data_IF_087069962692
#
_entry.id   IF_087069962692
#
_cell.length_a   1.000
_cell.length_b   1.000
_cell.length_c   1.000
_cell.angle_alpha   90.00
_cell.angle_beta   90.00
_cell.angle_gamma   90.00
#
_symmetry.space_group_name_H-M   'P 1'
#
loop_
_entity.id
_entity.type
_entity.pdbx_description
1 polymer ?
#
# COMPACT_ATOMS: atom_id res chain seq x y z
N UNK A 1 39.63 21.16 8.43
CA UNK A 1 39.28 21.22 7.34
C UNK A 1 37.32 21.52 8.12
N UNK A 2 36.82 21.79 8.88
CA UNK A 2 35.82 21.58 9.85
C UNK A 2 34.48 21.57 8.75
N UNK A 3 34.28 20.45 8.62
CA UNK A 3 32.88 20.32 8.21
C UNK A 3 31.50 20.64 9.40
N UNK A 4 31.61 21.76 9.15
CA UNK A 4 30.04 22.24 9.71
C UNK A 4 29.08 21.48 9.06
N UNK A 5 28.55 20.68 9.37
CA UNK A 5 27.37 20.06 9.31
C UNK A 5 26.14 19.68 10.82
N UNK A 6 25.64 20.97 10.52
CA UNK A 6 24.38 20.47 11.10
C UNK A 6 23.45 21.38 11.24
N UNK A 7 23.35 22.02 10.36
CA UNK A 7 21.85 22.90 10.38
C UNK A 7 20.25 21.43 10.23
N UNK A 8 20.06 21.61 11.63
CA UNK A 8 19.27 20.35 12.24
C UNK A 8 17.85 20.94 11.81
N UNK A 9 17.52 21.37 10.65
CA UNK A 9 16.27 21.97 10.27
C UNK A 9 15.92 20.80 8.87
N UNK A 10 14.60 19.97 8.64
CA UNK A 10 14.38 20.02 7.73
C UNK A 10 13.84 20.89 6.89
N UNK A 11 14.66 21.34 5.44
CA UNK A 11 13.90 22.50 5.04
C UNK A 11 12.32 21.78 4.45
N UNK A 12 11.27 22.73 4.79
CA UNK A 12 9.85 22.45 3.88
C UNK A 12 9.98 23.32 2.85
N UNK A 13 9.17 23.52 2.00
CA UNK A 13 8.99 24.44 0.90
C UNK A 13 7.59 24.53 1.18
N UNK A 14 7.51 25.47 1.67
CA UNK A 14 5.72 25.74 2.03
C UNK A 14 5.10 27.09 1.40
N UNK A 15 3.60 27.19 1.34
CA UNK A 15 3.52 28.27 0.42
C UNK A 15 2.14 28.25 0.63
N UNK A 16 2.01 30.00 1.15
CA UNK A 16 0.36 30.18 1.41
C UNK A 16 -0.70 30.30 0.40
N UNK A 17 -1.56 30.47 0.17
CA UNK A 17 -2.39 31.14 -0.67
C UNK A 17 -4.02 30.54 -0.20
N UNK A 18 -4.63 31.02 -1.62
CA UNK A 18 -6.57 30.89 -0.94
C UNK A 18 -7.02 29.75 -2.02
N UNK A 19 -7.98 28.96 -1.26
CA UNK A 19 -8.22 27.67 -2.63
C UNK A 19 -9.83 28.59 -3.59
N UNK A 20 -9.47 28.37 -4.88
CA UNK A 20 -10.11 29.35 -6.16
C UNK A 20 -11.04 28.52 -6.32
N UNK A 21 -10.88 26.78 -6.39
CA UNK A 21 -11.83 26.14 -7.05
C UNK A 21 -11.39 24.93 -6.35
N UNK A 22 -12.65 24.10 -6.21
CA UNK A 22 -12.66 22.93 -5.85
C UNK A 22 -13.07 21.80 -7.26
N UNK A 23 -11.84 21.47 -7.56
CA UNK A 23 -11.75 19.72 -8.81
C UNK A 23 -13.00 18.90 -8.59
N UNK A 24 -12.09 18.34 -7.59
CA UNK A 24 -12.93 16.62 -6.86
C UNK A 24 -13.06 16.78 -5.15
N UNK A 25 -13.94 16.36 -4.17
CA UNK A 25 -14.21 16.20 -3.49
C UNK A 25 -14.37 14.26 -2.66
N UNK A 26 -12.98 14.31 -1.62
CA UNK A 26 -12.91 13.03 -1.14
C UNK A 26 -12.83 13.70 0.16
N UNK A 27 -14.06 12.90 0.92
CA UNK A 27 -14.32 13.78 1.97
C UNK A 27 -13.12 12.88 3.16
N UNK A 28 -12.53 11.83 2.90
CA UNK A 28 -11.82 11.16 3.41
C UNK A 28 -10.10 12.08 3.38
N UNK A 29 -9.78 12.72 2.97
CA UNK A 29 -8.64 13.23 2.77
C UNK A 29 -8.31 14.94 3.15
N UNK A 30 -9.52 15.67 2.98
CA UNK A 30 -8.91 17.23 3.58
C UNK A 30 -10.46 17.90 3.72
N UNK A 31 -10.77 18.46 4.56
CA UNK A 31 -11.59 19.23 4.47
C UNK A 31 -10.78 20.71 4.62
N UNK A 32 -11.72 20.99 3.34
CA UNK A 32 -11.25 22.52 2.50
C UNK A 32 -12.79 22.99 1.58
N UNK A 33 -12.70 24.52 1.89
CA UNK A 33 -13.55 24.79 0.75
C UNK A 33 -12.77 26.21 -0.32
N UNK A 34 -14.03 26.76 -1.19
CA UNK A 34 -13.58 27.88 -1.78
C UNK A 34 -13.31 28.65 -0.67
N UNK A 35 -12.62 29.90 -0.75
CA UNK A 35 -12.03 31.04 -0.11
C UNK A 35 -11.23 30.49 0.76
N UNK A 36 -11.12 29.62 1.73
CA UNK A 36 -9.99 29.07 2.47
C UNK A 36 -8.65 29.02 2.62
N UNK A 37 -8.04 29.99 3.60
CA UNK A 37 -6.65 30.08 3.38
C UNK A 37 -6.39 28.77 3.46
N UNK A 38 -4.97 28.40 3.14
CA UNK A 38 -4.29 27.05 3.26
C UNK A 38 -2.72 27.52 3.11
N UNK A 39 -1.94 26.43 3.62
CA UNK A 39 -0.73 26.32 3.86
C UNK A 39 -0.39 24.62 2.99
N UNK A 40 0.46 24.66 2.22
CA UNK A 40 0.43 23.36 1.00
C UNK A 40 2.65 23.20 1.24
N UNK A 41 2.87 22.20 0.85
CA UNK A 41 3.88 21.88 0.48
C UNK A 41 3.82 21.75 -0.87
N UNK A 42 5.07 22.38 -1.07
CA UNK A 42 5.16 22.42 -2.77
C UNK A 42 6.17 21.36 -3.07
N UNK A 43 6.83 20.46 -2.72
CA UNK A 43 8.19 20.28 -3.22
C UNK A 43 8.24 18.64 -4.23
N UNK A 44 7.29 18.23 -3.95
CA UNK A 44 6.48 17.22 -4.83
C UNK A 44 6.29 17.34 -6.15
N UNK A 45 5.95 19.07 -6.44
CA UNK A 45 5.39 19.50 -7.57
C UNK A 45 6.81 19.87 -8.08
N UNK A 46 7.78 20.65 -7.18
CA UNK A 46 8.93 21.48 -7.94
C UNK A 46 9.93 20.62 -7.94
N UNK A 47 9.77 19.20 -7.67
CA UNK A 47 10.80 18.11 -7.80
C UNK A 47 10.23 17.52 -9.31
N UNK A 48 8.96 17.81 -9.83
CA UNK A 48 8.25 17.31 -11.04
C UNK A 48 8.40 15.47 -10.81
N UNK A 49 7.89 14.63 -9.52
CA UNK A 49 7.91 13.88 -9.07
C UNK A 49 6.90 13.80 -9.67
N UNK A 50 6.41 11.72 -10.15
CA UNK A 50 6.04 11.36 -11.03
C UNK A 50 4.23 11.01 -10.02
N UNK A 51 3.37 10.42 -9.56
CA UNK A 51 2.26 9.83 -8.59
C UNK A 51 2.31 10.65 -7.34
N UNK A 52 3.35 11.22 -6.93
CA UNK A 52 3.49 12.67 -5.76
C UNK A 52 3.77 14.14 -6.75
N UNK A 53 3.49 14.19 -7.98
CA UNK A 53 4.14 15.57 -8.00
C UNK A 53 3.03 16.49 -8.18
N UNK A 54 2.55 16.49 -7.09
CA UNK A 54 1.31 17.83 -6.93
C UNK A 54 1.67 18.77 -5.38
N UNK A 55 0.94 19.53 -4.97
CA UNK A 55 1.21 19.97 -3.54
C UNK A 55 0.34 19.53 -2.81
N UNK A 56 0.61 19.23 -1.41
CA UNK A 56 0.03 18.53 -0.67
C UNK A 56 -0.37 19.86 0.74
N UNK A 57 -1.79 19.82 0.79
CA UNK A 57 -1.97 20.97 2.15
C UNK A 57 -1.34 19.94 3.19
N UNK A 58 -0.90 21.54 4.28
CA UNK A 58 0.00 21.25 5.21
C UNK A 58 -1.01 21.73 6.45
N UNK A 59 -1.63 22.54 6.21
CA UNK A 59 -2.43 22.75 7.27
C UNK A 59 -3.72 24.31 6.34
N UNK A 60 -5.11 23.98 6.79
CA UNK A 60 -6.34 25.10 6.46
C UNK A 60 -6.67 26.05 7.34
N UNK A 61 -5.95 27.21 7.38
CA UNK A 61 -5.95 28.45 8.41
C UNK A 61 -7.08 28.76 8.66
N UNK A 62 -8.27 28.28 7.86
CA UNK A 62 -9.87 28.73 8.24
C UNK A 62 -10.87 27.90 8.95
N UNK A 63 -10.37 26.41 8.78
CA UNK A 63 -11.20 25.84 9.20
C UNK A 63 -10.21 24.73 10.03
N UNK A 64 -8.92 24.58 9.71
CA UNK A 64 -8.16 23.28 9.89
C UNK A 64 -7.84 23.46 11.75
N UNK A 65 -8.06 24.89 12.36
CA UNK A 65 -7.50 25.00 13.45
C UNK A 65 -8.42 24.84 14.19
N UNK A 66 -7.56 24.63 15.78
CA UNK A 66 -8.86 24.80 17.05
C UNK A 66 -9.91 23.86 16.85
N UNK A 67 -9.51 22.40 16.28
CA UNK A 67 -10.15 21.30 16.01
C UNK A 67 -10.20 20.53 17.13
N UNK A 68 -11.56 19.58 17.98
CA UNK A 68 -11.38 19.43 18.57
C UNK A 68 -10.65 17.51 18.22
N UNK A 69 -10.02 16.71 19.08
CA UNK A 69 -9.33 15.02 18.76
C UNK A 69 -10.54 14.28 18.95
N UNK A 70 -10.45 13.26 18.23
CA UNK A 70 -11.46 12.50 18.08
C UNK A 70 -11.68 12.44 19.54
N UNK A 71 -13.61 11.46 20.27
CA UNK A 71 -13.61 11.33 21.27
C UNK A 71 -12.32 10.12 21.98
N UNK A 72 -11.93 10.09 23.56
CA UNK A 72 -11.06 8.89 23.63
C UNK A 72 -10.16 8.55 22.68
N UNK A 73 -9.98 9.69 22.15
CA UNK A 73 -7.96 9.30 21.64
C UNK A 73 -7.13 9.69 22.20
N UNK A 74 -6.16 8.57 22.50
CA UNK A 74 -5.31 9.17 23.68
C UNK A 74 -3.68 8.25 23.09
N UNK A 75 -3.59 7.87 21.65
CA UNK A 75 -2.94 7.44 21.06
C UNK A 75 -2.29 7.92 19.63
N UNK A 76 -1.31 8.53 19.57
CA UNK A 76 -0.33 9.14 18.36
C UNK A 76 -0.03 8.71 17.18
N UNK A 77 -0.80 9.02 16.38
CA UNK A 77 0.11 9.06 14.56
C UNK A 77 0.66 9.83 14.52
N UNK A 78 1.69 9.73 13.68
CA UNK A 78 3.30 10.32 13.61
C UNK A 78 3.68 11.16 14.71
N UNK A 79 4.15 10.01 15.61
CA UNK A 79 3.96 10.76 16.49
C UNK A 79 5.54 11.99 16.84
N UNK A 80 5.53 13.16 17.28
CA UNK A 80 6.60 14.26 17.27
C UNK A 80 6.83 14.75 16.08
N UNK A 81 6.17 14.22 14.50
CA UNK A 81 5.54 14.99 13.34
C UNK A 81 4.83 16.78 13.97
N UNK A 82 5.19 17.70 13.05
CA UNK A 82 4.33 18.54 13.40
C UNK A 82 2.85 18.60 12.80
N UNK A 83 2.36 16.84 12.19
CA UNK A 83 1.20 16.99 11.91
C UNK A 83 0.44 15.49 12.64
N UNK A 84 1.37 15.73 13.50
CA UNK A 84 0.37 14.29 14.62
C UNK A 84 -1.31 14.45 15.29
N UNK A 85 -1.86 13.90 15.22
CA UNK A 85 -3.30 13.74 15.61
C UNK A 85 -3.56 12.38 16.18
N UNK A 86 -4.14 12.58 17.49
CA UNK A 86 -4.72 11.45 17.90
C UNK A 86 -5.33 10.42 17.34
N UNK A 87 -5.38 9.30 17.68
CA UNK A 87 -6.65 8.36 17.31
C UNK A 87 -6.71 7.15 17.87
N UNK A 88 -7.78 6.41 17.75
CA UNK A 88 -8.11 4.81 18.18
C UNK A 88 -7.69 3.89 17.62
N UNK A 89 -6.66 2.88 17.92
CA UNK A 89 -6.51 1.63 17.66
C UNK A 89 -7.40 0.35 17.55
N UNK A 90 -7.31 -0.60 16.51
CA UNK A 90 -8.35 -1.77 16.64
C UNK A 90 -8.05 -2.32 17.77
N UNK A 91 -6.76 -2.47 18.57
CA UNK A 91 -5.93 -3.41 19.14
C UNK A 91 -6.15 -2.99 20.70
N UNK A 92 -7.01 -1.50 20.76
CA UNK A 92 -7.07 -1.10 22.15
C UNK A 92 -8.61 -1.79 22.53
N UNK A 93 -9.18 -2.11 21.87
CA UNK A 93 -10.26 -2.23 22.87
C UNK A 93 -11.15 -3.56 21.90
N UNK A 94 -11.00 -3.73 20.30
CA UNK A 94 -10.94 -4.96 19.63
C UNK A 94 -10.71 -6.23 19.80
N UNK A 95 -10.70 -7.26 18.75
CA UNK A 95 -10.43 -8.60 19.16
C UNK A 95 -9.19 -8.41 17.87
N UNK A 96 -8.34 -9.37 19.07
CA UNK A 96 -7.00 -9.28 18.28
C UNK A 96 -6.31 -11.06 18.86
N UNK A 97 -6.55 -11.54 17.90
CA UNK A 97 -5.89 -13.37 17.58
C UNK A 97 -4.70 -13.27 18.04
N UNK A 98 -4.05 -14.02 18.99
CA UNK A 98 -2.89 -14.55 19.21
C UNK A 98 -1.86 -15.03 18.18
N UNK A 99 -2.44 -15.59 17.24
CA UNK A 99 -2.03 -15.77 16.23
C UNK A 99 -2.88 -15.97 14.66
N UNK A 100 -2.39 -16.42 13.67
CA UNK A 100 -3.18 -15.88 12.34
C UNK A 100 -3.79 -17.30 11.80
N UNK A 101 -3.66 -18.19 12.32
CA UNK A 101 -3.97 -19.91 12.59
C UNK A 101 -3.90 -20.24 10.63
N UNK A 102 -2.94 -19.77 10.13
CA UNK A 102 -2.97 -20.19 8.46
C UNK A 102 -3.70 -19.09 7.79
N UNK A 103 -4.26 -18.24 8.05
CA UNK A 103 -4.62 -16.94 6.88
C UNK A 103 -3.50 -16.39 6.49
N UNK A 104 -3.95 -16.64 5.07
CA UNK A 104 -3.46 -15.95 3.43
C UNK A 104 -3.15 -14.70 3.48
N UNK A 105 -2.15 -14.02 3.78
CA UNK A 105 -1.68 -12.78 3.72
C UNK A 105 -0.72 -11.96 2.35
N UNK A 106 -1.81 -11.84 1.59
CA UNK A 106 -0.90 -11.53 -0.33
C UNK A 106 -0.57 -10.53 0.24
N UNK A 107 1.30 -10.29 0.08
CA UNK A 107 1.78 -8.97 0.28
C UNK A 107 2.66 -8.32 -0.95
N UNK A 108 1.88 -7.06 -1.61
CA UNK A 108 1.96 -6.83 -2.95
C UNK A 108 3.07 -5.20 -2.28
N UNK A 109 4.58 -5.23 -3.21
CA UNK A 109 5.58 -4.50 -3.06
C UNK A 109 5.36 -3.38 -3.82
N UNK A 110 4.23 -3.11 -4.34
CA UNK A 110 3.34 -2.13 -5.20
C UNK A 110 2.07 -2.18 -5.23
N UNK A 111 1.68 -0.61 -5.28
CA UNK A 111 -0.23 -0.29 -5.14
C UNK A 111 -0.63 -0.85 -6.25
N UNK A 112 0.04 -0.84 -7.56
CA UNK A 112 -0.84 -1.19 -8.27
C UNK A 112 -1.07 -2.65 -8.91
N UNK A 113 -0.32 -3.76 -8.07
CA UNK A 113 -0.55 -4.88 -7.51
C UNK A 113 -1.73 -5.30 -6.93
N UNK A 114 -3.04 -4.35 -6.11
CA UNK A 114 -3.95 -4.61 -5.60
C UNK A 114 -5.27 -4.87 -5.77
N UNK A 115 -5.30 -4.20 -7.14
CA UNK A 115 -6.45 -4.82 -8.08
C UNK A 115 -6.41 -6.04 -8.79
N UNK A 116 -5.40 -6.36 -9.30
CA UNK A 116 -5.71 -7.74 -9.89
C UNK A 116 -5.51 -9.12 -9.03
N UNK A 117 -4.97 -8.43 -7.97
CA UNK A 117 -5.15 -9.58 -6.52
C UNK A 117 -6.40 -9.95 -5.68
N UNK A 118 -7.25 -8.79 -5.45
CA UNK A 118 -8.58 -8.55 -5.03
C UNK A 118 -9.66 -9.11 -6.21
N UNK A 119 -9.48 -8.92 -7.52
CA UNK A 119 -10.33 -9.37 -8.68
C UNK A 119 -10.17 -11.14 -8.33
N UNK A 120 -8.94 -11.55 -8.26
CA UNK A 120 -8.87 -12.83 -8.17
C UNK A 120 -9.32 -13.83 -7.26
N UNK A 121 -9.26 -12.82 -5.50
CA UNK A 121 -10.17 -13.13 -4.48
C UNK A 121 -11.77 -12.65 -4.41
N UNK A 122 -12.39 -12.62 -5.19
CA UNK A 122 -13.88 -12.33 -5.86
C UNK A 122 -15.06 -13.14 -5.11
N UNK A 123 -15.47 -12.41 -4.33
CA UNK A 123 -16.57 -13.37 -3.11
C UNK A 123 -15.86 -14.13 -2.16
N UNK A 124 -14.57 -13.88 -1.42
CA UNK A 124 -14.32 -13.84 -0.41
C UNK A 124 -14.12 -12.69 0.45
N UNK A 125 -14.05 -12.18 1.59
CA UNK A 125 -14.07 -11.54 2.85
C UNK A 125 -12.87 -10.69 2.57
N UNK A 126 -12.43 -10.06 1.62
CA UNK A 126 -10.72 -9.51 2.36
C UNK A 126 -10.46 -8.35 2.83
N UNK A 127 -9.43 -8.09 3.97
CA UNK A 127 -9.16 -6.75 4.52
C UNK A 127 -8.07 -6.33 3.48
N UNK A 128 -8.24 -5.10 3.76
CA UNK A 128 -6.67 -4.42 2.76
C UNK A 128 -5.91 -3.86 3.87
N UNK A 129 -4.62 -4.11 3.76
CA UNK A 129 -3.79 -3.20 5.27
C UNK A 129 -3.03 -2.78 4.12
N UNK A 130 -2.74 -1.18 4.48
CA UNK A 130 -1.68 -0.53 3.67
C UNK A 130 -0.48 -0.31 5.14
N UNK A 131 0.31 -0.77 4.11
CA UNK A 131 1.88 -0.27 5.14
C UNK A 131 2.77 0.86 4.42
N UNK A 132 3.66 1.12 4.99
CA UNK A 132 4.72 2.61 5.22
C UNK A 132 5.47 1.79 3.60
N UNK A 133 5.48 3.00 2.62
CA UNK A 133 6.32 2.84 1.26
C UNK A 133 5.94 3.74 0.42
N UNK A 134 5.38 4.21 0.49
CA UNK A 134 4.30 4.71 -0.60
C UNK A 134 3.87 6.34 -0.19
N UNK A 135 3.06 6.27 -0.35
CA UNK A 135 1.72 7.21 -0.02
C UNK A 135 1.14 6.85 1.79
N UNK A 136 1.48 7.76 2.29
CA UNK A 136 0.42 7.27 3.64
C UNK A 136 -0.88 7.40 3.82
N UNK A 137 -1.39 8.71 3.37
CA UNK A 137 -2.89 8.73 3.25
C UNK A 137 -3.57 7.72 2.40
N UNK A 138 -4.20 6.77 2.74
CA UNK A 138 -5.42 5.43 2.33
C UNK A 138 -6.30 5.89 1.22
N UNK A 139 -7.10 7.07 1.32
CA UNK A 139 -8.03 8.12 0.95
C UNK A 139 -7.27 8.70 -0.53
N UNK A 140 -6.33 8.01 -0.72
CA UNK A 140 -5.20 9.20 -2.09
C UNK A 140 -5.52 8.05 -3.15
N UNK A 141 -5.76 6.36 -2.65
CA UNK A 141 -5.98 6.05 -3.78
C UNK A 141 -8.00 5.49 -4.57
N UNK A 142 -7.44 5.62 -5.88
CA UNK A 142 -8.58 5.59 -6.91
C UNK A 142 -8.64 4.05 -6.35
N UNK A 143 -7.73 3.10 -6.41
CA UNK A 143 -7.95 2.35 -6.72
C UNK A 143 -8.71 1.22 -5.65
N UNK A 144 -8.35 1.67 -4.59
CA UNK A 144 -9.22 0.97 -3.38
C UNK A 144 -10.31 1.68 -3.42
N UNK A 145 -10.65 2.75 -3.70
CA UNK A 145 -12.54 3.68 -3.47
C UNK A 145 -12.98 2.59 -4.67
N UNK A 146 -12.31 2.25 -5.65
CA UNK A 146 -12.85 1.50 -7.12
C UNK A 146 -13.50 -0.26 -6.77
N UNK A 147 -12.12 -0.83 -5.59
CA UNK A 147 -12.30 -1.94 -5.15
C UNK A 147 -13.76 -1.79 -3.97
N UNK A 148 -13.60 -1.21 -3.39
CA UNK A 148 -14.51 -1.15 -2.37
C UNK A 148 -15.99 -0.80 -2.77
N UNK A 149 -16.26 0.16 -3.47
CA UNK A 149 -17.19 0.10 -4.46
C UNK A 149 -17.99 -1.27 -4.93
N UNK A 150 -16.73 -2.02 -5.19
CA UNK A 150 -17.47 -3.29 -5.92
C UNK A 150 -17.60 -4.30 -5.05
N UNK A 151 -17.43 -4.13 -3.61
CA UNK A 151 -17.17 -5.21 -2.81
C UNK A 151 -15.74 -6.01 -2.78
N UNK A 152 -14.95 -5.43 -3.53
CA UNK A 152 -13.80 -6.59 -3.52
C UNK A 152 -12.84 -6.39 -2.35
N UNK A 153 -13.24 -5.29 -1.22
CA UNK A 153 -12.50 -5.31 -0.09
C UNK A 153 -13.60 -4.63 0.48
N UNK A 154 -13.38 -5.67 1.69
CA UNK A 154 -14.43 -5.31 2.88
C UNK A 154 -14.38 -4.46 4.05
N UNK A 155 -12.95 -3.99 4.40
CA UNK A 155 -12.40 -3.60 5.30
C UNK A 155 -11.12 -2.68 5.11
N UNK A 156 -10.55 -1.71 4.98
CA UNK A 156 -9.51 -0.80 4.66
C UNK A 156 -9.01 -0.51 6.04
N UNK A 157 -7.15 -0.70 5.77
CA UNK A 157 -6.78 -0.93 7.36
C UNK A 157 -5.68 -0.08 7.31
N UNK A 158 -5.62 0.98 8.13
CA UNK A 158 -3.83 1.57 8.10
C UNK A 158 -2.87 1.04 9.41
N UNK A 159 -1.88 0.56 8.75
CA UNK A 159 -0.84 0.30 9.35
C UNK A 159 0.48 1.50 10.23
N UNK A 160 1.15 1.81 11.14
CA UNK A 160 2.02 2.49 11.71
C UNK A 160 2.03 3.58 11.22
N UNK A 161 2.56 4.56 10.31
CA UNK A 161 2.27 5.62 9.79
C UNK A 161 1.47 5.75 8.43
N UNK A 162 1.06 5.21 7.96
CA UNK A 162 -0.32 4.83 7.09
C UNK A 162 -1.69 5.48 7.94
N UNK A 163 -2.53 5.84 7.47
CA UNK A 163 -3.86 6.53 7.78
C UNK A 163 -4.84 7.28 6.82
N UNK A 164 -5.98 7.00 7.77
CA UNK A 164 -7.46 7.18 6.95
C UNK A 164 -8.11 6.16 6.64
N UNK A 165 -7.80 4.98 7.02
CA UNK A 165 -8.20 3.25 7.12
C UNK A 165 -10.05 3.23 7.69
N UNK A 166 -10.92 2.63 7.45
CA UNK A 166 -11.74 2.37 8.27
C UNK A 166 -11.27 1.63 9.67
N UNK A 167 -10.48 1.02 9.69
CA UNK A 167 -9.14 0.84 10.92
C UNK A 167 -8.34 1.12 10.76
N UNK A 168 -7.19 1.69 12.06
CA UNK A 168 -6.21 2.25 12.67
C UNK A 168 -5.79 1.12 13.27
N UNK A 169 -4.39 0.66 12.79
CA UNK A 169 -3.36 -0.27 13.62
C UNK A 169 -2.42 0.06 14.28
N UNK A 170 -1.52 -0.27 15.18
CA UNK A 170 -0.57 0.76 15.25
C UNK A 170 0.83 -0.38 14.55
N UNK A 171 0.78 -1.49 13.77
CA UNK A 171 1.14 -2.60 13.27
C UNK A 171 0.61 -3.07 12.32
N UNK A 172 1.30 -3.40 11.38
CA UNK A 172 0.89 -4.41 10.09
C UNK A 172 0.68 -5.68 10.91
N UNK A 173 1.47 -5.89 11.91
CA UNK A 173 1.13 -8.02 12.95
C UNK A 173 -0.33 -7.38 13.97
N UNK A 174 -0.89 -6.16 14.03
CA UNK A 174 -1.87 -5.88 15.01
C UNK A 174 -2.66 -5.97 13.46
N UNK A 175 -2.53 -5.72 12.37
CA UNK A 175 -3.56 -5.01 11.46
C UNK A 175 -3.71 -6.75 10.95
N UNK A 176 -3.38 -7.80 10.95
CA UNK A 176 -3.06 -9.12 10.29
C UNK A 176 -3.96 -9.46 11.31
N UNK A 177 -3.45 -9.55 13.05
CA UNK A 177 -4.48 -10.47 14.04
C UNK A 177 -5.92 -10.05 14.22
N UNK A 178 -6.06 -8.64 13.67
CA UNK A 178 -6.92 -8.16 14.29
C UNK A 178 -8.41 -8.59 12.90
N UNK A 179 -7.30 -8.88 11.55
CA UNK A 179 -8.34 -9.33 10.64
C UNK A 179 -8.79 -10.76 11.03
N UNK A 180 -7.45 -11.50 11.58
CA UNK A 180 -7.80 -12.76 11.60
C UNK A 180 -8.83 -13.13 13.40
N UNK A 181 -9.13 -12.08 13.67
CA UNK A 181 -10.25 -12.07 15.37
C UNK A 181 -11.24 -11.92 14.39
N UNK A 182 -11.37 -11.41 13.61
CA UNK A 182 -12.94 -10.85 12.78
C UNK A 182 -13.18 -11.41 11.51
N UNK A 183 -13.06 -12.62 11.19
CA UNK A 183 -13.01 -13.69 10.56
C UNK A 183 -12.81 -12.89 9.24
N UNK A 184 -11.92 -12.12 8.68
CA UNK A 184 -11.32 -12.19 7.50
C UNK A 184 -10.95 -14.04 6.55
N UNK A 185 -11.38 -13.80 5.43
CA UNK A 185 -10.71 -15.22 4.26
C UNK A 185 -9.59 -14.87 4.46
N UNK A 186 -9.01 -13.56 3.88
CA UNK A 186 -7.44 -13.46 3.71
C UNK A 186 -7.24 -11.53 3.64
N UNK A 187 -6.03 -11.24 4.01
CA UNK A 187 -5.43 -10.28 4.05
C UNK A 187 -4.70 -10.32 2.40
N UNK A 188 -4.74 -8.73 2.03
CA UNK A 188 -3.48 -7.89 1.00
C UNK A 188 -3.27 -7.07 1.66
N UNK A 189 -1.80 -7.17 1.57
CA UNK A 189 -1.09 -5.42 2.37
C UNK A 189 -0.33 -5.08 1.13
N UNK A 190 -0.84 -3.85 0.66
CA UNK A 190 0.55 -3.24 -0.03
C UNK A 190 1.24 -1.80 0.24
N UNK A 191 1.55 -1.12 0.05
CA UNK A 191 2.12 0.18 0.08
C UNK A 191 1.49 1.23 -0.52
N UNK A 192 1.18 2.25 -0.13
CA UNK A 192 0.24 3.70 -1.16
C UNK A 192 1.34 3.58 -2.39
N UNK A 193 0.27 4.63 -3.23
CA UNK A 193 0.74 4.92 -4.18
C UNK A 193 1.91 5.54 -4.27
N UNK A 194 2.65 5.71 -5.51
CA UNK A 194 3.91 6.09 -5.57
C UNK A 194 5.21 6.10 -4.29
N UNK A 195 5.48 4.51 -4.79
CA UNK A 195 6.92 4.18 -3.81
C UNK A 195 7.54 5.20 -3.96
N UNK A 196 8.09 4.87 -2.69
CA UNK A 196 9.40 6.09 -2.36
C UNK A 196 10.87 4.82 -2.87
N UNK A 197 11.64 5.92 -3.28
CA UNK A 197 12.78 4.67 -4.05
C UNK A 197 14.10 5.77 -3.94
N UNK A 198 15.11 5.60 -4.04
CA UNK A 198 16.48 5.69 -4.26
C UNK A 198 17.08 5.51 -5.66
N UNK A 199 16.52 4.39 -5.85
CA UNK A 199 16.77 3.85 -7.04
C UNK A 199 18.30 2.82 -6.29
N UNK A 200 18.26 2.77 -5.44
CA UNK A 200 19.59 1.66 -4.60
C UNK A 200 18.34 0.31 -4.21
N UNK A 201 19.43 -0.92 -4.38
CA UNK A 201 18.69 -2.13 -4.33
C UNK A 201 17.49 -2.07 -2.93
N UNK A 202 18.45 -1.41 -1.64
CA UNK A 202 17.74 -1.43 -0.18
C UNK A 202 16.83 -0.24 -0.30
N UNK A 203 16.74 0.87 -0.85
CA UNK A 203 16.69 1.91 -0.62
C UNK A 203 15.46 2.37 -1.12
N UNK A 204 13.99 1.61 -1.27
CA UNK A 204 13.07 1.84 -2.07
C UNK A 204 11.52 1.10 -0.89
N UNK A 205 10.71 1.72 -0.68
CA UNK A 205 9.47 1.64 0.51
C UNK A 205 8.96 -0.07 -0.47
N UNK A 206 8.81 -0.44 -1.56
CA UNK A 206 8.74 -2.16 -1.78
C UNK A 206 9.08 -2.66 -0.69
N UNK A 207 10.55 -3.07 -0.58
CA UNK A 207 10.70 -3.77 1.03
C UNK A 207 9.54 -4.15 1.75
N UNK A 208 9.16 -3.26 2.13
CA UNK A 208 7.85 -3.03 3.05
C UNK A 208 7.08 -4.84 3.29
N UNK A 209 6.89 -4.74 1.89
CA UNK A 209 6.55 -6.69 1.53
C UNK A 209 7.57 -7.85 1.99
N UNK A 210 8.36 -7.21 2.43
CA UNK A 210 9.08 -8.57 3.25
C UNK A 210 8.95 -8.10 4.88
N UNK A 211 8.88 -6.77 5.24
CA UNK A 211 8.80 -6.88 6.53
C UNK A 211 7.10 -7.60 6.46
N UNK A 212 6.27 -7.26 5.93
CA UNK A 212 4.76 -7.98 5.83
C UNK A 212 4.64 -9.21 6.11
N UNK A 213 5.52 -10.13 4.93
CA UNK A 213 5.30 -11.38 5.24
C UNK A 213 6.28 -11.99 6.00
N UNK A 214 7.15 -11.47 6.72
CA UNK A 214 8.03 -11.75 7.97
C UNK A 214 6.86 -11.48 9.11
N UNK A 215 6.13 -10.84 9.07
CA UNK A 215 4.93 -10.97 10.56
C UNK A 215 4.07 -11.79 10.28
N UNK A 216 3.64 -12.01 8.94
CA UNK A 216 3.08 -12.82 8.86
C UNK A 216 2.89 -14.20 9.30
N UNK A 217 4.27 -14.91 8.76
CA UNK A 217 4.79 -15.71 9.14
C UNK A 217 5.42 -15.97 10.35
N UNK A 218 5.48 -15.12 11.40
CA UNK A 218 5.84 -14.98 12.50
C UNK A 218 4.35 -15.56 13.40
N UNK A 219 3.58 -14.64 12.87
CA UNK A 219 2.16 -15.15 13.18
C UNK A 219 1.47 -16.28 13.28
N UNK A 220 1.99 -17.34 11.99
CA UNK A 220 0.97 -18.29 12.10
C UNK A 220 0.54 -18.33 11.07
N UNK A 221 0.44 -17.33 10.62
CA UNK A 221 0.07 -17.14 8.90
C UNK A 221 0.52 -17.43 7.32
N UNK A 222 -0.36 -17.46 6.44
CA UNK A 222 0.59 -17.85 5.06
C UNK A 222 0.76 -16.79 4.28
N UNK A 223 1.89 -16.36 3.86
CA UNK A 223 2.14 -15.03 3.15
C UNK A 223 2.40 -15.78 1.68
N UNK A 224 1.79 -14.58 0.98
CA UNK A 224 1.99 -14.76 -0.53
C UNK A 224 2.27 -13.66 -0.87
N UNK A 225 3.83 -13.68 -2.00
CA UNK A 225 4.39 -12.88 -2.43
C UNK A 225 3.88 -12.36 -3.82
N UNK A 226 3.19 -10.96 -3.97
CA UNK A 226 2.70 -10.65 -5.47
C UNK A 226 4.19 -9.93 -5.84
N UNK A 227 4.62 -11.24 -7.17
CA UNK A 227 5.88 -11.39 -8.27
C UNK A 227 5.89 -9.44 -8.84
N UNK A 228 6.68 -8.46 -9.00
CA UNK A 228 6.59 -7.96 -10.00
C UNK A 228 7.20 -8.40 -11.32
N UNK A 229 6.67 -8.64 -12.25
CA UNK A 229 7.59 -9.01 -13.79
C UNK A 229 7.18 -8.13 -14.30
N UNK A 230 7.88 -7.21 -15.41
CA UNK A 230 7.77 -6.30 -15.90
C UNK A 230 8.07 -6.91 -17.78
N UNK A 231 7.97 -6.53 -19.14
CA UNK A 231 8.10 -6.73 -19.86
C UNK A 231 8.24 -5.46 -20.53
N UNK A 232 7.59 -4.53 -20.31
CA UNK A 232 7.26 -3.13 -21.08
C UNK A 232 8.49 -2.32 -20.48
N UNK A 233 9.28 -2.49 -19.39
CA UNK A 233 9.91 -1.55 -19.30
C UNK A 233 11.35 -1.19 -20.20
N UNK A 234 11.58 -0.20 -20.30
CA UNK A 234 12.53 0.47 -21.48
C UNK A 234 13.80 0.03 -20.19
N UNK A 235 14.46 -0.04 -19.00
CA UNK A 235 15.16 -0.14 -18.16
C UNK A 235 15.88 -1.80 -18.17
N UNK A 236 16.40 -1.94 -18.97
CA UNK A 236 16.84 -3.54 -18.78
C UNK A 236 16.55 -3.86 -17.35
N UNK A 237 17.36 -3.65 -16.30
CA UNK A 237 16.93 -4.22 -15.19
C UNK A 237 15.68 -4.40 -14.72
N UNK A 238 14.73 -4.16 -15.20
CA UNK A 238 13.19 -4.02 -15.14
C UNK A 238 12.68 -4.92 -15.97
N UNK A 239 13.92 -5.51 -17.14
CA UNK A 239 12.49 -6.55 -18.03
C UNK A 239 12.50 -8.06 -17.01
N UNK A 240 11.86 -9.31 -17.15
CA UNK A 240 11.69 -9.48 -16.41
C UNK A 240 11.30 -9.64 -15.27
N UNK A 241 11.58 -10.41 -14.24
CA UNK A 241 11.42 -10.44 -12.74
C UNK A 241 12.11 -9.33 -12.04
N UNK A 242 11.47 -8.31 -11.34
CA UNK A 242 12.40 -7.08 -11.05
C UNK A 242 13.56 -7.59 -9.82
N UNK A 243 14.62 -6.59 -9.96
CA UNK A 243 15.20 -6.72 -9.07
C UNK A 243 14.84 -6.13 -7.42
N UNK A 244 13.76 -5.48 -7.44
CA UNK A 244 12.99 -5.42 -5.90
C UNK A 244 12.29 -6.84 -5.93
N UNK A 245 11.81 -6.99 -6.43
CA UNK A 245 11.35 -9.02 -6.06
C UNK A 245 12.33 -9.43 -5.26
N UNK A 246 13.58 -9.48 -6.08
CA UNK A 246 15.21 -10.53 -5.94
C UNK A 246 14.90 -9.82 -4.26
N UNK A 247 14.89 -8.73 -4.02
CA UNK A 247 15.56 -8.18 -3.04
C UNK A 247 14.29 -8.31 -1.82
N UNK A 248 13.34 -8.16 -2.07
CA UNK A 248 12.04 -8.68 -1.44
C UNK A 248 12.01 -10.07 -0.70
N UNK A 249 12.30 -10.96 -1.72
CA UNK A 249 12.46 -12.69 -1.44
C UNK A 249 13.68 -12.65 -0.59
N UNK A 250 15.04 -12.06 -1.08
CA UNK A 250 16.13 -12.14 -0.14
C UNK A 250 16.39 -11.82 1.16
N UNK A 251 14.84 -10.94 1.47
CA UNK A 251 14.61 -10.37 2.75
C UNK A 251 13.55 -11.03 3.72
N UNK A 252 12.85 -12.14 3.13
CA UNK A 252 12.49 -12.96 3.47
C UNK A 252 12.82 -13.99 4.14
N UNK A 253 12.84 -13.91 6.31
CA UNK A 253 12.92 -14.75 6.68
C UNK A 253 12.43 -16.23 6.64
N UNK A 254 10.94 -16.71 6.41
CA UNK A 254 10.34 -17.18 6.40
C UNK A 254 10.30 -18.14 5.04
N UNK A 255 10.02 -18.72 4.83
CA UNK A 255 9.29 -19.35 2.98
C UNK A 255 8.11 -18.92 2.86
N UNK A 256 8.56 -17.82 1.98
CA UNK A 256 7.44 -16.95 1.47
C UNK A 256 6.72 -17.60 0.50
N UNK A 257 5.43 -18.24 0.16
CA UNK A 257 4.70 -18.65 -1.06
C UNK A 257 4.60 -17.54 -2.22
N UNK A 258 5.46 -18.29 -3.53
CA UNK A 258 5.37 -17.14 -4.28
C UNK A 258 4.62 -17.90 -5.27
N UNK A 259 3.57 -17.02 -6.24
CA UNK A 259 2.50 -17.14 -7.36
C UNK A 259 3.39 -16.82 -8.88
N UNK A 260 3.33 -17.56 -9.38
CA UNK A 260 3.70 -17.63 -10.70
C UNK A 260 2.97 -17.83 -11.73
N UNK A 261 2.73 -16.86 -12.65
CA UNK A 261 1.48 -17.45 -13.92
C UNK A 261 2.05 -18.39 -14.66
N UNK A 262 1.45 -19.36 -15.22
CA UNK A 262 1.79 -20.25 -16.47
C UNK A 262 2.28 -19.77 -17.78
N UNK A 263 3.17 -20.23 -18.40
CA UNK A 263 3.46 -19.66 -19.87
C UNK A 263 4.63 -18.22 -19.68
N UNK A 264 4.57 -17.76 -18.64
CA UNK A 264 6.09 -17.21 -18.34
C UNK A 264 7.28 -17.88 -17.86
N UNK A 265 8.10 -17.51 -18.43
CA UNK A 265 9.00 -18.64 -18.06
C UNK A 265 9.89 -17.85 -16.72
N UNK A 266 9.88 -18.47 -15.92
CA UNK A 266 10.44 -18.13 -14.47
C UNK A 266 12.08 -18.63 -14.67
N UNK A 267 12.30 -17.59 -13.26
CA UNK A 267 14.54 -16.84 -13.28
C UNK A 267 14.65 -18.84 -12.25
N UNK A 268 15.73 -18.99 -12.87
CA UNK A 268 16.10 -20.53 -11.66
C UNK A 268 16.17 -19.93 -10.28
N UNK A 269 16.64 -18.74 -9.99
CA UNK A 269 16.56 -18.28 -8.46
C UNK A 269 14.98 -18.34 -7.74
N UNK A 270 14.25 -18.42 -8.58
CA UNK A 270 12.86 -18.63 -8.14
C UNK A 270 12.14 -20.05 -8.40
N UNK A 271 13.18 -21.24 -7.30
CA UNK A 271 13.06 -22.48 -7.74
C UNK A 271 11.65 -22.73 -6.56
N UNK A 272 11.23 -22.23 -5.68
CA UNK A 272 10.20 -22.56 -4.56
C UNK A 272 9.05 -21.15 -5.50
N UNK A 273 7.75 -21.85 -5.91
CA UNK A 273 7.11 -20.97 -6.83
C UNK A 273 6.24 -21.85 -7.10
N UNK A 274 4.94 -21.47 -6.81
CA UNK A 274 3.22 -22.59 -7.84
C UNK A 274 3.42 -21.39 -8.74
N UNK A 275 2.97 -22.45 -9.48
CA UNK A 275 2.51 -22.03 -11.26
C UNK A 275 1.23 -22.16 -11.08
N UNK A 276 0.25 -20.98 -11.64
CA UNK A 276 -1.49 -20.68 -11.94
C UNK A 276 -1.61 -20.62 -13.13
N UNK A 277 -2.66 -21.13 -13.41
CA UNK A 277 -3.13 -20.63 -14.98
C UNK A 277 -3.75 -19.05 -14.16
N UNK A 278 -3.89 -18.38 -15.34
CA UNK A 278 -4.31 -16.44 -15.27
C UNK A 278 -5.00 -16.21 -16.14
N UNK A 279 -5.44 -16.99 -17.54
CA UNK A 279 -6.18 -16.49 -18.42
C UNK A 279 -6.78 -16.28 -18.88
N UNK A 280 -8.15 -16.14 -16.97
CA UNK A 280 -9.37 -15.06 -17.18
C UNK A 280 -9.04 -14.03 -15.99
N UNK A 281 -6.95 -13.49 -16.54
CA UNK A 281 -6.97 -12.28 -15.42
C UNK A 281 -7.61 -10.75 -15.89
N UNK A 282 -8.02 -10.89 -17.23
CA UNK A 282 -8.29 -9.96 -18.04
C UNK A 282 -9.80 -9.79 -17.75
N UNK A 283 -10.77 -10.96 -17.55
CA UNK A 283 -12.03 -10.47 -17.94
C UNK A 283 -12.25 -9.87 -16.29
N UNK A 284 -11.45 -11.07 -15.42
CA UNK A 284 -11.63 -10.62 -13.69
C UNK A 284 -11.66 -9.71 -13.24
N UNK A 285 -10.32 -8.73 -14.38
CA UNK A 285 -9.95 -7.11 -13.50
C UNK A 285 -10.74 -6.29 -14.50
N UNK A 286 -11.83 -6.76 -15.14
CA UNK A 286 -12.64 -5.44 -15.79
C UNK A 286 -13.08 -4.36 -15.27
N UNK A 287 -13.00 -3.02 -15.78
CA UNK A 287 -13.03 -2.14 -15.33
C UNK A 287 -12.52 -1.54 -14.12
N UNK A 288 -11.42 -2.30 -13.70
CA UNK A 288 -10.68 -2.27 -12.25
C UNK A 288 -9.52 -1.12 -12.93
N UNK A 289 -8.76 -0.06 -12.18
CA UNK A 289 -7.89 0.91 -12.51
C UNK A 289 -6.59 0.08 -12.25
N UNK A 290 -5.68 -0.42 -13.98
CA UNK A 290 -5.13 -1.16 -14.30
C UNK A 290 -4.16 -0.51 -15.01
N UNK A 291 -3.12 0.24 -13.86
CA UNK A 291 -2.28 1.88 -14.55
C UNK A 291 -0.78 1.00 -13.43
N UNK A 292 0.39 1.28 -14.14
CA UNK A 292 1.58 1.29 -13.03
C UNK A 292 2.44 1.66 -14.09
N UNK A 293 3.09 2.61 -13.42
CA UNK A 293 4.16 3.94 -13.82
C UNK A 293 3.54 4.15 -15.20
N UNK A 294 2.95 4.47 -15.19
CA UNK A 294 2.04 5.37 -16.67
C UNK A 294 1.91 4.53 -17.48
N UNK A 295 2.15 2.83 -17.35
CA UNK A 295 1.70 1.93 -18.15
C UNK A 295 0.43 1.72 -17.98
N UNK A 296 -0.57 0.96 -18.64
CA UNK A 296 -1.52 0.28 -19.05
C UNK A 296 -1.43 -1.73 -18.99
N UNK A 297 -2.48 -1.91 -18.93
CA UNK A 297 -2.66 -3.48 -19.06
C UNK A 297 -2.66 -4.30 -20.10
N UNK A 298 -2.65 -3.79 -21.43
CA UNK A 298 -2.33 -3.83 -22.80
C UNK A 298 -0.56 -3.63 -22.79
N UNK A 299 -0.07 -2.62 -22.09
CA UNK A 299 1.71 -2.61 -22.13
C UNK A 299 2.37 -3.53 -21.57
N UNK A 300 1.75 -3.50 -20.19
CA UNK A 300 2.26 -4.36 -19.45
C UNK A 300 1.42 -5.95 -18.63
N UNK A 301 1.20 -6.46 -19.77
CA UNK A 301 0.07 -7.39 -19.33
C UNK A 301 0.70 -8.48 -17.97
N UNK A 302 2.00 -9.11 -18.28
CA UNK A 302 2.52 -10.07 -17.00
C UNK A 302 2.74 -9.18 -15.76
N UNK A 303 2.69 -8.11 -15.42
CA UNK A 303 2.49 -7.10 -14.20
C UNK A 303 1.32 -7.49 -13.37
N UNK A 304 0.56 -7.08 -14.32
CA UNK A 304 -1.20 -7.47 -13.33
C UNK A 304 -1.72 -9.06 -13.89
N UNK A 305 -0.92 -9.88 -14.88
CA UNK A 305 -0.98 -11.48 -14.50
C UNK A 305 -0.26 -11.94 -12.96
N UNK A 306 0.59 -11.22 -12.99
CA UNK A 306 1.34 -12.54 -11.82
C UNK A 306 0.91 -11.68 -10.65
N UNK A 307 0.32 -10.42 -10.57
CA UNK A 307 -0.53 -10.31 -9.24
C UNK A 307 -1.89 -10.92 -9.27
N UNK A 308 -2.76 -11.01 -10.41
CA UNK A 308 -3.77 -12.06 -10.20
C UNK A 308 -3.72 -13.47 -9.79
N UNK A 309 -1.94 -14.11 -10.15
CA UNK A 309 -1.49 -15.27 -9.74
C UNK A 309 -1.58 -15.40 -7.98
N UNK A 310 -0.78 -14.10 -7.60
CA UNK A 310 -1.15 -14.33 -6.03
C UNK A 310 -2.40 -14.23 -5.48
N UNK A 311 -3.42 -13.52 -5.76
CA UNK A 311 -4.67 -13.26 -5.46
C UNK A 311 -5.36 -14.78 -5.21
N UNK A 312 -4.95 -15.39 -6.79
CA UNK A 312 -5.71 -16.78 -6.92
C UNK A 312 -4.95 -18.11 -5.91
N UNK A 313 -3.41 -17.70 -6.06
CA UNK A 313 -3.08 -19.07 -4.73
C UNK A 313 -3.34 -18.62 -3.47
N UNK A 314 -3.85 -17.56 -3.13
CA UNK A 314 -4.16 -16.82 -1.63
C UNK A 314 -5.27 -17.46 -1.05
N UNK A 315 -6.47 -17.29 -2.68
CA UNK A 315 -7.99 -18.35 -2.42
C UNK A 315 -7.65 -19.64 -2.36
N UNK A 316 -6.84 -20.36 -2.72
CA UNK A 316 -6.39 -22.01 -2.65
C UNK A 316 -6.27 -22.21 -1.16
N UNK A 317 -5.85 -20.85 -0.62
CA UNK A 317 -5.56 -21.26 0.93
C UNK A 317 -6.18 -21.13 2.07
N UNK A 318 -7.43 -20.25 1.17
CA UNK A 318 -8.70 -19.84 2.08
C UNK A 318 -9.25 -21.08 2.31
N UNK A 319 -9.08 -21.72 3.73
CA UNK A 319 -10.24 -22.97 4.65
C UNK A 319 -11.67 -23.11 4.19
#
# INVERSE_FOLDING_TARGET
MATDRRTCSVPLSLRRGTVTAIGERHEDLVRCEVDDEVVVNVQGRELALGSGGFDVLHVNLTRGIDLPPPPDAHVMKLPYAPVQYAVRHAEEDGPVADALAGLPVVCCSLHSQVAPVCAALAGTRVAYVQVAGGALPLGLSDTLRALRARALIAATVSAGACFGGDVECVTAASAFAWAAATGFDAVVCAIGPGIVGTASRLGHGGLAAADAANAAAALGGTPVLAVRVSSGDERQRHRGVSHHTRAVVELCLAEATVAWPAGLEAPEWLASRRELDVDEWREACEGLPLDHMGRRSDEDPWFFASAFAAGKLARTLIG
#
